data_IF_690316771579
#
_entry.id   IF_690316771579
#
_cell.length_a   1.000
_cell.length_b   1.000
_cell.length_c   1.000
_cell.angle_alpha   90.00
_cell.angle_beta   90.00
_cell.angle_gamma   90.00
#
_symmetry.space_group_name_H-M   'P 1'
#
loop_
_entity.id
_entity.type
_entity.pdbx_description
1 polymer ?
#
# COMPACT_ATOMS: atom_id res chain seq x y z
N UNK A 1 8.13 -8.95 9.87
CA UNK A 1 8.60 -10.49 9.47
C UNK A 1 8.42 -10.12 7.76
N UNK A 2 9.41 -10.42 7.31
CA UNK A 2 9.75 -10.27 5.51
C UNK A 2 9.14 -11.78 4.96
N UNK A 3 8.09 -11.76 4.35
CA UNK A 3 7.52 -12.91 3.53
C UNK A 3 8.27 -12.67 2.32
N UNK A 4 9.60 -13.02 2.50
CA UNK A 4 10.34 -12.91 0.90
C UNK A 4 9.62 -14.11 -0.43
N UNK A 5 8.82 -13.58 -0.81
CA UNK A 5 7.89 -14.36 -1.82
C UNK A 5 9.65 -14.22 -3.15
N UNK A 6 9.92 -15.79 -2.96
CA UNK A 6 11.09 -16.13 -4.24
C UNK A 6 10.47 -16.22 -5.67
N UNK A 7 10.37 -14.57 -6.03
CA UNK A 7 10.06 -15.05 -7.42
C UNK A 7 10.86 -15.99 -8.34
N UNK A 8 9.90 -16.95 -9.17
CA UNK A 8 10.95 -17.52 -9.94
C UNK A 8 11.29 -17.13 -11.24
N UNK A 9 12.24 -17.21 -11.70
CA UNK A 9 13.58 -17.81 -13.00
C UNK A 9 13.56 -16.65 -14.29
N UNK A 10 12.16 -15.70 -14.03
CA UNK A 10 12.27 -14.72 -15.52
C UNK A 10 13.14 -13.17 -15.27
N UNK A 11 14.51 -13.29 -16.10
CA UNK A 11 15.15 -12.49 -15.80
C UNK A 11 14.81 -10.92 -16.53
N UNK A 12 13.89 -10.36 -15.47
CA UNK A 12 13.57 -9.07 -15.82
C UNK A 12 14.58 -8.19 -15.89
N UNK A 13 14.98 -7.42 -16.96
CA UNK A 13 15.50 -6.28 -17.36
C UNK A 13 15.67 -5.16 -16.00
N UNK A 14 14.82 -4.86 -15.31
CA UNK A 14 14.46 -4.09 -14.15
C UNK A 14 13.81 -5.22 -13.16
N UNK A 15 14.86 -5.88 -12.03
CA UNK A 15 14.17 -6.21 -10.94
C UNK A 15 13.06 -5.81 -10.20
N UNK A 16 12.41 -6.48 -9.57
CA UNK A 16 11.27 -5.70 -8.70
C UNK A 16 11.98 -5.43 -7.71
N UNK A 17 12.02 -4.15 -7.02
CA UNK A 17 12.49 -3.85 -5.85
C UNK A 17 11.96 -3.99 -4.20
N UNK A 18 12.42 -4.51 -3.34
CA UNK A 18 11.85 -4.96 -2.36
C UNK A 18 10.73 -3.60 -1.83
N UNK A 19 9.45 -3.94 -1.35
CA UNK A 19 8.49 -3.12 -0.81
C UNK A 19 9.05 -2.57 0.53
N UNK A 20 9.06 -1.44 0.64
CA UNK A 20 9.38 -1.05 2.25
C UNK A 20 8.02 -0.27 2.60
N UNK A 21 7.54 -1.15 3.64
CA UNK A 21 5.95 -0.37 4.40
C UNK A 21 6.48 -0.45 5.21
N UNK A 22 6.13 0.80 6.32
CA UNK A 22 6.19 1.04 7.58
C UNK A 22 4.75 1.39 8.36
N UNK A 23 4.25 1.51 7.75
CA UNK A 23 3.02 1.32 8.68
C UNK A 23 2.36 -0.06 8.52
N UNK A 24 1.62 -0.59 10.02
CA UNK A 24 1.21 -1.29 10.20
C UNK A 24 -0.81 -0.83 10.32
N UNK A 25 -1.06 -1.26 9.51
CA UNK A 25 -2.47 -1.46 9.08
C UNK A 25 -3.63 -1.97 9.87
N UNK A 26 -4.00 -1.18 11.25
CA UNK A 26 -5.06 -1.52 12.13
C UNK A 26 -6.50 -1.24 11.68
N UNK A 27 -6.75 -0.55 10.82
CA UNK A 27 -8.20 -0.63 10.37
C UNK A 27 -8.28 -0.78 8.76
N UNK A 28 -9.21 -1.34 8.61
CA UNK A 28 -8.91 -2.24 7.12
C UNK A 28 -10.34 -1.42 6.11
N UNK A 29 -11.05 -0.50 6.91
CA UNK A 29 -12.05 0.04 5.86
C UNK A 29 -12.40 1.20 6.52
N UNK A 30 -13.01 2.18 5.75
CA UNK A 30 -13.48 3.38 6.13
C UNK A 30 -14.47 3.26 5.37
N UNK A 31 -15.85 3.78 5.69
CA UNK A 31 -17.04 4.30 4.94
C UNK A 31 -18.20 4.96 5.98
N UNK A 32 -18.91 5.41 5.10
CA UNK A 32 -20.57 6.00 6.37
C UNK A 32 -20.72 5.33 6.88
N UNK A 33 -21.01 5.82 7.82
CA UNK A 33 -21.61 4.87 9.08
C UNK A 33 -23.85 4.50 8.63
N UNK A 34 -23.71 3.19 8.38
CA UNK A 34 -25.17 2.68 8.56
C UNK A 34 -25.39 2.20 7.11
N UNK A 35 -24.50 1.78 6.15
CA UNK A 35 -24.35 0.98 5.13
C UNK A 35 -23.59 0.01 4.55
N UNK A 36 -24.75 -1.18 4.31
CA UNK A 36 -24.20 -2.29 4.90
C UNK A 36 -23.14 -2.58 3.24
N UNK A 37 -22.07 -3.36 3.65
CA UNK A 37 -20.79 -3.72 3.22
C UNK A 37 -20.62 -4.21 2.02
N UNK A 38 -22.26 -4.99 1.43
CA UNK A 38 -22.79 -5.57 0.48
C UNK A 38 -22.90 -4.71 -0.46
N UNK A 39 -23.56 -3.53 -0.09
CA UNK A 39 -24.33 -2.40 -0.80
C UNK A 39 -23.41 -1.29 -1.53
N UNK A 40 -21.73 -1.50 -1.05
CA UNK A 40 -21.02 -0.30 -1.22
C UNK A 40 -19.91 -0.48 -2.29
N UNK A 41 -19.58 0.56 -3.74
CA UNK A 41 -19.01 0.54 -4.13
C UNK A 41 -17.46 0.32 -3.48
N UNK A 42 -16.12 -0.50 -3.12
CA UNK A 42 -15.70 -0.55 -2.17
C UNK A 42 -14.37 0.10 -3.43
N UNK A 43 -13.48 0.83 -3.19
CA UNK A 43 -11.94 0.63 -3.49
C UNK A 43 -10.74 0.22 -2.42
N UNK A 44 -10.80 -0.55 -3.15
CA UNK A 44 -9.46 -1.54 -2.42
C UNK A 44 -8.47 -1.04 -2.75
N UNK A 45 -7.57 -0.51 -1.48
CA UNK A 45 -6.26 0.39 -1.54
C UNK A 45 -5.51 -1.49 -0.96
N UNK A 46 -4.38 -1.23 -2.07
CA UNK A 46 -3.47 -2.28 -1.69
C UNK A 46 -2.54 -1.40 -0.20
N UNK A 47 -1.83 -2.63 0.43
CA UNK A 47 -0.77 -1.88 1.35
C UNK A 47 0.30 -0.75 0.59
N UNK A 48 0.50 -0.97 -0.71
CA UNK A 48 1.57 0.36 -1.36
C UNK A 48 0.75 1.66 -1.26
N UNK A 49 -0.36 1.17 -1.92
CA UNK A 49 -1.43 2.37 -1.89
C UNK A 49 -1.88 3.24 -0.81
N UNK A 50 -1.86 2.56 0.61
CA UNK A 50 -2.13 3.14 1.82
C UNK A 50 -0.43 3.74 2.33
N UNK A 51 0.68 3.06 2.24
CA UNK A 51 1.55 3.91 2.47
C UNK A 51 2.19 5.40 1.85
N UNK A 52 1.67 5.17 0.44
CA UNK A 52 2.05 6.21 -0.08
C UNK A 52 0.78 7.65 0.19
N UNK A 53 -0.41 7.13 0.33
CA UNK A 53 -1.25 8.02 0.79
C UNK A 53 -0.37 8.77 2.63
N UNK A 54 0.10 7.70 2.74
CA UNK A 54 0.76 8.39 4.32
C UNK A 54 1.93 9.59 4.59
N UNK A 55 2.50 8.67 3.12
CA UNK A 55 3.94 9.58 2.77
C UNK A 55 3.52 10.77 2.21
N UNK A 56 2.34 11.16 1.26
CA UNK A 56 2.15 12.36 0.98
C UNK A 56 1.35 13.20 1.49
N UNK A 57 0.22 12.39 1.96
CA UNK A 57 -0.89 13.48 2.64
C UNK A 57 -0.36 13.65 3.93
N UNK A 58 -0.25 12.69 5.11
CA UNK A 58 0.26 12.97 6.41
C UNK A 58 1.62 13.18 6.78
N UNK A 59 2.98 12.75 6.12
CA UNK A 59 3.87 13.41 6.19
C UNK A 59 4.21 14.45 5.63
N UNK A 60 3.29 14.87 4.11
CA UNK A 60 3.76 16.03 3.44
C UNK A 60 4.68 15.71 2.03
N UNK A 61 5.64 14.46 2.38
CA UNK A 61 6.78 14.28 1.46
C UNK A 61 6.33 14.32 -0.34
N UNK A 62 7.05 15.03 -0.55
CA UNK A 62 7.42 14.76 -2.48
C UNK A 62 7.64 13.85 -2.90
N UNK A 63 7.24 13.44 -3.66
CA UNK A 63 7.49 12.18 -4.75
C UNK A 63 9.16 11.29 -4.70
N UNK A 64 10.30 12.44 -4.46
CA UNK A 64 11.60 12.33 -4.61
C UNK A 64 11.82 11.79 -2.84
N UNK A 65 11.31 12.41 -1.85
CA UNK A 65 11.16 12.11 -0.31
C UNK A 65 10.99 10.97 -0.04
N UNK A 66 9.65 10.44 -0.50
CA UNK A 66 8.99 9.35 -0.29
C UNK A 66 9.82 8.25 -0.86
N UNK A 67 10.29 7.96 -2.16
CA UNK A 67 11.11 7.37 -2.25
C UNK A 67 12.56 6.57 -2.02
N UNK A 68 13.24 7.59 -0.91
CA UNK A 68 13.80 7.14 -0.21
C UNK A 68 14.02 6.02 0.71
#
# INVERSE_FOLDING_TARGET
MSICSKFNGVKMPRPRKYRRISSEFGINYYGPKGVPMNEMDLVILSHEEVEAIRLADLEGCYQEQAAR
#
